data_IF_485567148384
#
_entry.id   IF_485567148384
#
_cell.length_a   1.000
_cell.length_b   1.000
_cell.length_c   1.000
_cell.angle_alpha   90.00
_cell.angle_beta   90.00
_cell.angle_gamma   90.00
#
_symmetry.space_group_name_H-M   'P 1'
#
loop_
_entity.id
_entity.type
_entity.pdbx_description
1 polymer ?
#
# COMPACT_ATOMS: atom_id res chain seq x y z
N UNK A 1 -69.00 20.20 -43.05
CA UNK A 1 -67.80 20.77 -41.87
C UNK A 1 -66.36 19.91 -41.48
N UNK A 2 -65.23 20.64 -41.94
CA UNK A 2 -64.28 19.63 -41.27
C UNK A 2 -64.00 18.27 -41.65
N UNK A 3 -63.41 18.10 -42.77
CA UNK A 3 -62.59 16.70 -42.78
C UNK A 3 -60.82 17.11 -42.45
N UNK A 4 -60.27 16.15 -41.36
CA UNK A 4 -59.19 16.10 -41.27
C UNK A 4 -58.54 14.56 -41.01
N UNK A 5 -58.09 14.31 -42.23
CA UNK A 5 -57.38 13.06 -42.22
C UNK A 5 -56.00 13.27 -41.03
N UNK A 6 -55.77 12.51 -39.87
CA UNK A 6 -54.67 12.77 -39.33
C UNK A 6 -53.83 11.47 -39.27
N UNK A 7 -53.08 10.73 -40.07
CA UNK A 7 -52.38 9.64 -40.17
C UNK A 7 -51.37 9.67 -38.89
N UNK A 8 -51.63 9.08 -37.88
CA UNK A 8 -50.48 8.87 -37.15
C UNK A 8 -49.57 7.68 -37.15
N UNK A 9 -48.60 7.62 -38.39
CA UNK A 9 -47.81 6.26 -37.80
C UNK A 9 -46.98 6.66 -36.53
N UNK A 10 -47.26 5.54 -36.18
CA UNK A 10 -46.80 5.49 -34.43
C UNK A 10 -45.20 4.44 -34.89
N UNK A 11 -44.39 4.65 -34.83
CA UNK A 11 -42.99 4.38 -34.88
C UNK A 11 -42.62 3.68 -33.71
N UNK A 12 -42.87 2.51 -33.43
CA UNK A 12 -42.89 1.30 -32.39
C UNK A 12 -41.20 1.61 -32.45
N UNK A 13 -40.80 2.14 -31.11
CA UNK A 13 -39.12 2.44 -30.62
C UNK A 13 -39.28 1.11 -29.76
N UNK A 14 -38.87 -0.12 -30.25
CA UNK A 14 -38.33 -1.23 -29.54
C UNK A 14 -37.57 -0.95 -28.54
N UNK A 15 -37.87 -0.44 -27.85
CA UNK A 15 -37.38 0.01 -26.77
C UNK A 15 -36.36 -1.65 -25.69
N UNK A 16 -36.03 -3.02 -26.46
CA UNK A 16 -34.94 -3.57 -25.19
C UNK A 16 -34.70 -3.39 -24.34
N UNK A 17 -35.75 -3.39 -23.48
CA UNK A 17 -35.68 -3.39 -21.79
C UNK A 17 -34.12 -4.24 -21.54
N UNK A 18 -32.82 -3.38 -21.62
CA UNK A 18 -31.89 -4.08 -21.20
C UNK A 18 -32.54 -4.17 -19.82
N UNK A 19 -32.84 -5.01 -19.20
CA UNK A 19 -33.19 -5.60 -17.81
C UNK A 19 -31.57 -5.14 -17.50
N UNK A 20 -31.73 -3.82 -16.10
CA UNK A 20 -30.24 -3.70 -15.11
C UNK A 20 -30.21 -5.08 -14.59
N UNK A 21 -28.94 -5.63 -14.71
CA UNK A 21 -28.58 -6.84 -14.10
C UNK A 21 -28.60 -6.10 -12.94
N UNK A 22 -29.54 -7.24 -11.98
CA UNK A 22 -29.79 -7.47 -10.71
C UNK A 22 -28.05 -7.01 -9.55
N UNK A 23 -27.77 -6.48 -9.22
CA UNK A 23 -26.74 -6.21 -8.19
C UNK A 23 -26.67 -7.13 -7.95
N UNK A 24 -25.39 -7.82 -8.81
CA UNK A 24 -24.49 -9.48 -8.33
C UNK A 24 -23.75 -8.97 -7.14
N UNK A 25 -24.08 -9.61 -6.14
CA UNK A 25 -23.94 -9.50 -4.89
C UNK A 25 -22.02 -9.05 -5.30
N UNK A 26 -22.12 -8.16 -4.60
CA UNK A 26 -20.00 -8.08 -4.87
C UNK A 26 -19.55 -8.38 -3.86
N UNK A 27 -18.90 -9.41 -4.81
CA UNK A 27 -18.27 -10.50 -4.29
C UNK A 27 -17.08 -10.09 -3.67
N UNK A 28 -17.04 -10.22 -2.34
CA UNK A 28 -16.59 -9.54 -1.35
C UNK A 28 -14.84 -9.92 -1.67
N UNK A 29 -14.07 -9.41 -1.71
CA UNK A 29 -12.55 -10.36 -2.83
C UNK A 29 -12.33 -10.04 -1.10
N UNK A 30 -11.74 -11.95 -1.25
CA UNK A 30 -10.84 -12.59 -0.58
C UNK A 30 -9.69 -11.96 -0.39
N UNK A 31 -9.03 -11.94 0.89
CA UNK A 31 -7.53 -11.78 0.92
C UNK A 31 -6.56 -12.44 0.24
N UNK A 32 -6.05 -11.75 -0.59
CA UNK A 32 -4.99 -12.18 -1.74
C UNK A 32 -3.56 -12.90 -0.39
N UNK A 33 -3.14 -13.94 -1.05
CA UNK A 33 -1.73 -14.79 -0.22
C UNK A 33 -1.78 -15.09 0.85
N UNK A 34 -2.86 -14.79 1.73
CA UNK A 34 -2.97 -15.41 3.27
C UNK A 34 -2.98 -14.03 4.36
N UNK A 35 -2.83 -12.93 3.26
CA UNK A 35 -2.71 -11.60 4.30
C UNK A 35 -4.04 -11.22 5.47
N UNK A 36 -4.95 -12.04 5.23
CA UNK A 36 -5.89 -11.84 6.27
C UNK A 36 -4.98 -12.57 7.70
N UNK A 37 -3.93 -13.47 7.89
CA UNK A 37 -3.52 -14.43 8.73
C UNK A 37 -2.15 -13.76 9.11
N UNK A 38 -1.04 -13.37 8.08
CA UNK A 38 -0.25 -13.18 8.02
C UNK A 38 0.44 -11.82 7.53
N UNK A 39 1.60 -11.02 7.95
CA UNK A 39 2.34 -10.43 7.29
C UNK A 39 3.17 -11.06 5.88
N UNK A 40 3.05 -10.59 4.74
CA UNK A 40 4.01 -11.06 3.89
C UNK A 40 5.01 -9.81 3.42
N UNK A 41 5.89 -9.89 2.94
CA UNK A 41 6.87 -9.10 2.56
C UNK A 41 7.83 -9.74 0.65
N UNK A 42 8.17 -8.88 0.44
CA UNK A 42 9.28 -9.13 -1.23
C UNK A 42 10.03 -7.85 -1.47
N UNK A 43 11.01 -8.24 -1.89
CA UNK A 43 11.92 -7.27 -2.29
C UNK A 43 11.33 -6.78 -3.60
N UNK A 44 11.38 -5.55 -4.33
CA UNK A 44 10.31 -5.32 -5.63
C UNK A 44 11.44 -5.98 -6.73
N UNK A 45 12.89 -5.76 -6.22
CA UNK A 45 13.80 -6.23 -7.02
C UNK A 45 14.96 -6.64 -6.70
N UNK A 46 15.16 -8.39 -6.66
CA UNK A 46 16.36 -8.75 -5.75
C UNK A 46 17.87 -8.33 -6.14
N UNK A 47 17.95 -7.19 -7.11
CA UNK A 47 19.13 -6.73 -7.54
C UNK A 47 19.66 -5.43 -7.09
N UNK A 48 18.80 -4.73 -5.82
CA UNK A 48 18.95 -3.45 -5.47
C UNK A 48 19.98 -3.77 -4.26
N UNK A 49 20.77 -2.54 -4.09
CA UNK A 49 21.92 -3.27 -2.97
C UNK A 49 21.28 -2.85 -1.66
N UNK A 50 20.52 -2.90 -0.98
CA UNK A 50 19.47 -3.18 0.00
C UNK A 50 18.94 -4.04 -0.12
N UNK A 51 18.43 -5.51 0.20
CA UNK A 51 17.52 -6.49 0.57
C UNK A 51 17.36 -7.05 1.91
N UNK A 52 15.83 -6.65 2.12
CA UNK A 52 15.36 -7.21 3.61
C UNK A 52 15.10 -8.71 3.28
N UNK A 53 15.56 -9.59 4.30
CA UNK A 53 15.19 -11.16 4.66
C UNK A 53 14.36 -11.15 5.71
N UNK A 54 14.31 -10.54 6.27
CA UNK A 54 12.98 -10.72 7.45
C UNK A 54 12.31 -9.44 7.55
N UNK A 55 11.38 -9.61 8.42
CA UNK A 55 10.23 -8.68 8.87
C UNK A 55 9.73 -8.91 10.30
N UNK A 56 9.51 -8.53 10.94
CA UNK A 56 8.68 -8.59 12.04
C UNK A 56 8.18 -7.34 12.44
N UNK A 57 6.90 -7.29 13.42
CA UNK A 57 6.37 -5.92 13.77
C UNK A 57 6.12 -6.64 15.31
N UNK A 58 6.06 -5.69 15.77
CA UNK A 58 6.28 -5.48 17.37
C UNK A 58 5.38 -4.32 17.58
N UNK A 59 4.73 -4.72 18.87
CA UNK A 59 3.99 -3.96 19.60
C UNK A 59 4.52 -3.18 20.53
N UNK A 60 4.13 -2.21 21.61
CA UNK A 60 5.03 -1.93 22.92
C UNK A 60 5.38 -2.79 23.79
N UNK A 61 4.71 -4.04 23.95
CA UNK A 61 4.68 -5.05 24.85
C UNK A 61 6.05 -6.13 24.29
N UNK A 62 7.03 -5.81 23.20
CA UNK A 62 7.28 -6.61 22.06
C UNK A 62 7.34 -7.94 22.17
N UNK A 63 5.92 -8.07 21.89
CA UNK A 63 5.11 -8.77 21.45
C UNK A 63 5.26 -9.20 19.65
N UNK A 64 4.78 -10.22 19.10
CA UNK A 64 4.41 -10.22 17.33
C UNK A 64 3.18 -9.36 17.62
N UNK A 65 3.15 -8.63 16.38
CA UNK A 65 1.30 -8.08 16.44
C UNK A 65 1.47 -8.12 15.03
N UNK A 66 -0.23 -8.22 14.97
CA UNK A 66 -0.75 -8.88 13.95
C UNK A 66 -2.19 -8.99 14.42
N UNK A 67 -3.36 -8.76 13.70
CA UNK A 67 -3.36 -7.23 12.70
C UNK A 67 -2.10 -6.05 12.87
N UNK A 68 -1.64 -5.23 12.03
CA UNK A 68 -0.97 -4.13 12.76
C UNK A 68 -2.22 -3.49 13.22
N UNK A 69 -2.03 -2.75 14.36
CA UNK A 69 -2.86 -1.37 15.01
C UNK A 69 -1.57 -0.11 14.26
N UNK A 70 -1.96 0.59 13.30
CA UNK A 70 -0.81 1.85 13.82
C UNK A 70 -1.43 3.31 13.55
N UNK A 71 -2.49 2.95 14.52
CA UNK A 71 -2.71 4.07 15.69
C UNK A 71 -1.91 3.80 17.15
N UNK A 72 -0.95 3.06 17.54
CA UNK A 72 0.26 2.95 18.62
C UNK A 72 1.38 2.90 17.81
N UNK A 73 1.92 3.21 18.81
CA UNK A 73 3.94 3.11 18.46
C UNK A 73 4.37 1.50 18.47
N UNK A 74 4.51 1.30 17.27
CA UNK A 74 5.03 -0.07 16.19
C UNK A 74 6.33 -0.10 16.47
N UNK A 75 7.68 -1.31 16.67
CA UNK A 75 8.65 -1.43 16.63
C UNK A 75 9.05 -2.54 15.16
N UNK A 76 9.80 -1.83 14.28
CA UNK A 76 10.35 -2.77 13.02
C UNK A 76 11.29 -3.73 13.35
N UNK A 77 11.18 -5.01 13.46
CA UNK A 77 12.52 -5.80 13.82
C UNK A 77 12.98 -6.42 12.56
N UNK A 78 13.80 -5.48 11.72
CA UNK A 78 14.45 -5.92 10.15
C UNK A 78 15.27 -6.83 10.56
N UNK A 79 15.57 -8.01 9.55
CA UNK A 79 16.75 -8.47 9.29
C UNK A 79 17.42 -7.85 7.61
N UNK A 80 18.29 -7.63 7.34
CA UNK A 80 18.86 -6.89 6.20
C UNK A 80 20.33 -7.01 5.64
N UNK A 81 20.26 -7.01 4.32
CA UNK A 81 22.02 -6.83 3.67
C UNK A 81 21.99 -5.84 3.21
N UNK A 82 23.05 -5.02 3.16
CA UNK A 82 23.62 -4.26 2.10
C UNK A 82 24.48 -4.56 1.70
N UNK A 83 24.49 -5.00 0.10
CA UNK A 83 25.65 -4.68 -0.82
C UNK A 83 26.19 -3.85 -1.11
N UNK A 84 25.94 -2.83 -1.25
CA UNK A 84 25.81 -1.56 -1.95
C UNK A 84 27.11 -0.80 -1.29
N UNK A 85 27.01 0.37 -1.46
CA UNK A 85 27.84 1.75 -0.13
C UNK A 85 27.09 1.66 0.95
N UNK A 86 27.68 2.30 2.28
CA UNK A 86 27.00 2.80 3.29
C UNK A 86 26.27 3.91 2.60
N UNK A 87 24.88 3.82 3.09
CA UNK A 87 23.56 5.30 3.54
C UNK A 87 23.77 5.82 4.83
N UNK A 88 24.34 6.74 4.54
CA UNK A 88 24.31 7.93 5.64
C UNK A 88 23.25 8.93 6.16
N UNK A 89 22.59 8.79 5.19
CA UNK A 89 21.08 9.67 5.04
C UNK A 89 20.07 8.82 3.91
N UNK A 90 18.71 8.51 4.10
CA UNK A 90 17.33 7.91 3.49
C UNK A 90 16.41 8.64 3.40
N UNK A 91 16.07 9.25 2.09
CA UNK A 91 14.45 9.24 2.22
C UNK A 91 13.38 8.20 1.59
N UNK A 92 12.30 8.16 2.08
CA UNK A 92 11.25 7.30 2.16
C UNK A 92 10.25 7.66 1.22
N UNK A 93 9.97 7.02 0.25
CA UNK A 93 8.61 7.00 -0.38
C UNK A 93 7.20 5.86 -0.54
N UNK A 94 6.43 6.04 0.59
CA UNK A 94 5.57 4.96 0.32
C UNK A 94 3.96 5.01 -0.24
N UNK A 95 3.99 3.93 -1.14
CA UNK A 95 2.39 3.99 -2.13
C UNK A 95 2.14 2.99 -1.13
N UNK A 96 0.74 3.04 -1.10
CA UNK A 96 -0.51 2.26 -0.70
C UNK A 96 -1.60 1.86 -1.44
N UNK A 97 -2.00 0.22 -1.50
CA UNK A 97 -2.92 -0.05 -2.39
C UNK A 97 -4.01 -1.07 -1.32
N UNK A 98 -5.21 -1.03 -1.61
CA UNK A 98 -6.38 -1.42 -1.06
C UNK A 98 -6.16 -2.82 -1.99
N UNK A 99 -6.54 -4.28 -1.80
CA UNK A 99 -7.35 -4.91 -2.71
C UNK A 99 -8.72 -5.02 -2.70
N UNK A 100 -8.98 -4.59 -3.89
CA UNK A 100 -10.87 -4.36 -4.02
C UNK A 100 -11.06 -4.93 -4.84
N UNK A 101 -12.60 -4.66 -5.53
CA UNK A 101 -12.94 -4.74 -6.57
C UNK A 101 -13.35 -3.36 -7.50
N UNK A 102 -11.95 -3.50 -8.85
CA UNK A 102 -11.62 -2.51 -9.49
C UNK A 102 -13.34 -2.35 -10.50
N UNK A 103 -13.52 -1.11 -10.13
CA UNK A 103 -14.81 -0.62 -10.82
C UNK A 103 -15.13 -0.92 -11.88
N UNK A 104 -14.26 -0.73 -13.17
CA UNK A 104 -13.72 -1.02 -14.59
C UNK A 104 -13.99 -2.47 -14.73
N UNK A 105 -13.11 -3.56 -14.01
CA UNK A 105 -13.40 -4.77 -14.78
C UNK A 105 -14.06 -5.55 -13.75
N UNK A 106 -14.91 -4.95 -12.83
CA UNK A 106 -15.13 -5.87 -11.41
C UNK A 106 -14.30 -6.92 -10.96
N UNK A 107 -13.52 -6.87 -11.42
CA UNK A 107 -12.25 -8.09 -10.54
C UNK A 107 -11.65 -7.64 -9.53
N UNK A 108 -11.49 -8.54 -8.42
CA UNK A 108 -10.79 -8.15 -7.19
C UNK A 108 -8.91 -7.73 -7.86
N UNK A 109 -8.83 -6.81 -7.45
CA UNK A 109 -6.83 -5.91 -7.62
C UNK A 109 -6.61 -4.94 -6.69
N UNK A 110 -5.06 -4.93 -6.68
CA UNK A 110 -4.67 -3.91 -5.71
C UNK A 110 -4.64 -2.34 -6.34
N UNK A 111 -5.67 -1.67 -6.01
CA UNK A 111 -6.09 -0.06 -6.28
C UNK A 111 -5.17 1.06 -5.61
N UNK A 112 -4.38 1.28 -6.22
CA UNK A 112 -3.61 2.47 -5.24
C UNK A 112 -4.76 3.77 -4.22
N UNK A 113 -4.34 3.52 -3.81
CA UNK A 113 -5.02 4.85 -2.15
C UNK A 113 -3.82 6.10 -2.59
N UNK A 114 -4.81 7.18 -3.07
CA UNK A 114 -3.62 8.15 -3.48
C UNK A 114 -3.47 9.03 -1.88
N UNK A 115 -2.05 8.95 -1.41
CA UNK A 115 -1.19 10.05 -0.51
C UNK A 115 -1.22 11.36 -0.34
N UNK A 116 -1.87 11.35 -2.30
CA UNK A 116 -1.35 13.15 -2.61
C UNK A 116 0.26 13.43 -2.15
N UNK A 117 1.43 12.59 -1.66
CA UNK A 117 2.65 12.90 -1.57
C UNK A 117 2.98 13.15 0.11
N UNK A 118 1.30 13.19 0.83
CA UNK A 118 1.86 13.03 2.23
C UNK A 118 3.14 11.98 2.62
N UNK A 119 2.96 10.61 1.94
CA UNK A 119 4.11 9.82 2.12
C UNK A 119 5.35 9.76 0.90
N UNK A 120 5.81 10.83 0.94
CA UNK A 120 6.77 10.76 -0.24
C UNK A 120 7.92 11.65 0.71
N UNK A 121 8.92 11.21 0.28
CA UNK A 121 10.11 12.23 1.24
C UNK A 121 10.11 11.97 2.77
N UNK A 122 9.85 10.92 3.06
CA UNK A 122 10.18 10.85 4.85
C UNK A 122 11.54 10.11 4.66
N UNK A 123 12.28 11.52 6.05
CA UNK A 123 13.77 11.20 6.31
C UNK A 123 13.88 10.09 7.00
N UNK A 124 14.31 9.09 6.68
CA UNK A 124 14.11 7.82 7.29
C UNK A 124 14.85 7.94 8.48
N UNK A 125 16.35 8.48 8.33
CA UNK A 125 17.42 8.49 9.89
C UNK A 125 16.80 9.25 10.95
N UNK A 126 16.10 10.48 10.34
CA UNK A 126 15.10 11.28 11.61
C UNK A 126 14.09 10.36 12.15
N UNK A 127 13.26 9.76 11.26
CA UNK A 127 11.70 9.08 11.67
C UNK A 127 11.86 7.82 12.12
N UNK A 128 12.83 7.46 11.85
CA UNK A 128 12.71 5.69 12.16
C UNK A 128 14.44 5.38 12.38
N UNK A 129 15.10 6.26 12.97
CA UNK A 129 16.66 5.96 13.53
C UNK A 129 17.75 4.66 12.77
N UNK A 130 17.35 4.56 11.39
CA UNK A 130 17.87 3.42 10.66
C UNK A 130 19.32 3.83 10.33
N UNK A 131 19.67 4.70 10.11
CA UNK A 131 21.33 5.04 9.72
C UNK A 131 22.15 5.14 11.04
N UNK A 132 23.06 5.16 10.73
CA UNK A 132 23.89 4.39 8.68
C UNK A 132 24.09 2.84 8.74
N UNK A 133 23.26 2.81 7.40
CA UNK A 133 23.32 1.08 7.11
C UNK A 133 24.39 1.03 6.19
N UNK A 134 25.15 0.68 7.29
CA UNK A 134 26.67 0.19 7.24
C UNK A 134 26.25 -1.09 5.78
N UNK A 135 27.69 -1.61 5.29
CA UNK A 135 27.40 -2.69 4.38
C UNK A 135 27.94 -3.89 4.69
N UNK A 136 27.52 -4.81 4.66
CA UNK A 136 26.87 -6.39 4.81
C UNK A 136 25.74 -6.57 5.68
N UNK A 137 25.83 -7.32 6.72
CA UNK A 137 24.26 -7.89 7.28
C UNK A 137 24.06 -6.82 8.82
N UNK A 138 22.97 -6.15 8.19
CA UNK A 138 22.28 -5.84 9.01
C UNK A 138 20.97 -6.01 9.92
N UNK A 139 20.96 -5.87 11.57
CA UNK A 139 19.98 -6.17 12.05
C UNK A 139 19.38 -4.94 12.59
N UNK A 140 17.84 -4.40 12.39
CA UNK A 140 17.47 -3.11 12.82
C UNK A 140 16.02 -2.84 13.65
N UNK A 141 16.04 -2.15 14.47
CA UNK A 141 15.09 -1.77 15.25
C UNK A 141 14.61 -0.88 15.03
N UNK A 142 13.50 -0.71 14.72
CA UNK A 142 12.95 0.55 13.64
C UNK A 142 11.87 0.93 14.77
N UNK A 143 11.72 2.14 15.49
CA UNK A 143 10.65 2.71 16.40
C UNK A 143 10.24 3.25 15.26
N UNK A 144 8.42 3.02 14.99
CA UNK A 144 8.27 3.94 14.35
C UNK A 144 6.25 4.48 15.08
N UNK A 145 6.24 5.79 14.72
CA UNK A 145 4.91 6.53 15.35
C UNK A 145 4.39 7.12 14.71
N UNK A 146 3.56 6.26 13.80
CA UNK A 146 2.17 6.72 12.62
C UNK A 146 1.82 8.05 13.18
N UNK A 147 1.62 8.48 14.26
CA UNK A 147 0.27 9.55 14.83
C UNK A 147 1.05 10.19 14.11
N UNK A 148 1.26 11.50 13.37
CA UNK A 148 1.61 12.22 12.19
C UNK A 148 0.76 11.65 11.31
N UNK A 149 0.50 10.62 10.65
CA UNK A 149 0.32 10.17 9.53
C UNK A 149 -1.73 10.05 9.70
N UNK A 150 -2.19 10.27 10.80
CA UNK A 150 -3.32 9.96 11.69
C UNK A 150 -4.90 9.72 10.36
N UNK A 151 -4.60 10.99 9.79
CA UNK A 151 -5.73 11.16 8.62
C UNK A 151 -5.26 9.85 7.40
N UNK A 152 -4.66 9.71 7.14
CA UNK A 152 -4.33 8.21 6.43
C UNK A 152 -4.73 6.91 7.01
N UNK A 153 -3.95 7.05 8.80
CA UNK A 153 -4.73 5.77 9.35
C UNK A 153 -6.20 5.72 9.66
N UNK A 154 -7.13 6.74 9.57
CA UNK A 154 -8.75 6.73 9.59
C UNK A 154 -9.15 6.46 8.20
N UNK A 155 -8.17 6.90 7.14
CA UNK A 155 -8.82 6.27 5.70
C UNK A 155 -8.50 4.71 5.29
N UNK A 156 -7.54 4.54 6.06
CA UNK A 156 -7.05 2.27 5.80
C UNK A 156 -7.96 2.23 6.88
N UNK A 157 -8.58 2.77 7.83
CA UNK A 157 -9.39 1.92 9.20
C UNK A 157 -10.26 1.13 8.79
N UNK A 158 -10.38 -0.57 9.03
CA UNK A 158 -11.08 -1.08 8.10
C UNK A 158 -10.55 -2.59 8.01
N UNK A 159 -11.20 -3.57 7.34
CA UNK A 159 -10.99 -4.85 7.45
C UNK A 159 -10.73 -5.24 6.14
N UNK A 160 -9.84 -4.36 5.11
CA UNK A 160 -9.54 -4.93 4.06
C UNK A 160 -7.50 -5.22 3.90
N UNK A 161 -7.21 -6.13 3.04
CA UNK A 161 -5.92 -6.14 2.99
C UNK A 161 -5.17 -4.87 2.23
N UNK A 162 -3.85 -4.81 2.54
CA UNK A 162 -3.44 -3.33 1.84
C UNK A 162 -2.04 -3.83 1.71
N UNK A 163 -1.57 -3.44 0.76
CA UNK A 163 -0.03 -3.55 -0.04
C UNK A 163 0.92 -1.81 0.16
N UNK A 164 1.75 -1.88 1.03
CA UNK A 164 2.35 -0.74 1.27
C UNK A 164 4.14 -1.26 0.27
N UNK A 165 4.11 -0.14 -0.61
CA UNK A 165 5.51 -0.07 -1.52
C UNK A 165 6.23 0.81 -0.67
N UNK A 166 7.24 0.36 -0.17
CA UNK A 166 8.51 1.51 0.61
C UNK A 166 9.10 1.19 0.23
N UNK A 167 9.64 2.82 -0.91
CA UNK A 167 10.89 2.90 -1.34
C UNK A 167 11.98 3.99 -0.88
N UNK A 168 12.95 3.44 -0.98
CA UNK A 168 14.56 4.28 -0.46
C UNK A 168 15.29 4.70 -1.31
N UNK A 169 15.57 5.96 -1.09
CA UNK A 169 16.48 6.51 -1.75
C UNK A 169 17.73 7.26 -1.13
N UNK A 170 19.00 7.34 -2.04
CA UNK A 170 19.57 7.91 -1.13
C UNK A 170 20.34 9.33 -0.87
N UNK A 171 20.26 9.47 0.56
CA UNK A 171 20.34 11.30 0.51
C UNK A 171 21.86 11.65 0.98
N UNK A 172 23.03 10.62 1.55
CA UNK A 172 23.83 10.58 1.72
C UNK A 172 24.60 11.62 0.77
N UNK A 173 25.50 12.44 1.80
CA UNK A 173 25.98 14.17 1.45
C UNK A 173 26.87 13.19 0.25
N UNK A 174 26.80 14.26 -0.66
CA UNK A 174 27.68 14.53 -2.05
C UNK A 174 26.63 13.47 -2.91
N UNK A 175 25.47 13.06 -2.65
CA UNK A 175 25.06 12.19 -3.64
C UNK A 175 23.74 13.03 -4.11
N UNK A 176 23.84 13.91 -5.01
CA UNK A 176 22.73 14.73 -5.88
C UNK A 176 21.64 13.92 -6.60
N UNK A 177 21.52 12.67 -7.17
CA UNK A 177 20.97 11.77 -8.19
C UNK A 177 20.48 11.13 -7.61
N UNK A 178 19.74 11.00 -5.40
CA UNK A 178 18.63 10.25 -4.79
C UNK A 178 18.67 8.80 -5.50
N UNK A 179 19.49 7.90 -5.65
CA UNK A 179 19.21 6.67 -6.38
C UNK A 179 18.50 5.94 -5.77
N UNK A 180 17.77 5.45 -5.76
CA UNK A 180 16.51 4.23 -5.30
C UNK A 180 17.56 3.02 -4.92
N UNK A 181 17.59 2.71 -3.67
CA UNK A 181 18.88 1.56 -3.53
C UNK A 181 18.19 0.68 -2.64
N UNK A 182 16.59 0.70 -2.65
CA UNK A 182 15.65 -0.01 -2.31
C UNK A 182 14.51 -0.09 -2.35
N UNK A 183 14.02 -1.46 -2.26
CA UNK A 183 12.00 -1.12 -2.61
C UNK A 183 11.74 -2.60 -1.96
N UNK A 184 10.70 -2.31 -0.93
CA UNK A 184 10.18 -3.51 -0.48
C UNK A 184 8.63 -3.56 -0.28
N UNK A 185 7.71 -4.62 -0.87
CA UNK A 185 6.03 -4.75 -0.77
C UNK A 185 6.13 -5.24 0.10
N UNK A 186 5.00 -4.59 1.14
CA UNK A 186 4.71 -5.30 2.20
C UNK A 186 2.88 -5.74 2.23
N UNK A 187 2.72 -6.85 2.66
CA UNK A 187 1.07 -7.28 2.48
C UNK A 187 0.61 -7.41 3.51
N UNK A 188 -0.74 -6.48 3.97
CA UNK A 188 -0.91 -6.70 5.86
C UNK A 188 -2.36 -6.49 5.55
N UNK A 189 -2.90 -7.04 6.84
CA UNK A 189 -4.10 -6.49 7.20
C UNK A 189 -3.92 -5.44 8.83
N UNK A 190 -4.93 -4.19 8.67
CA UNK A 190 -4.50 -3.16 10.06
C UNK A 190 -5.62 -3.81 10.90
N UNK A 191 -5.06 -3.70 12.22
CA UNK A 191 -6.59 -3.47 13.16
C UNK A 191 -7.66 -2.86 12.89
N UNK A 192 -9.23 -3.37 13.12
CA UNK A 192 -10.09 -2.42 12.76
C UNK A 192 -10.16 -1.43 14.32
#
# INVERSE_FOLDING_TARGET
MKAFIIIFATVSIVNSLVLPRLPSSRKTCQFPNGTDTNLHFYNCDSKMPLTILNVKVKNQSNDDMYPIDPRKPIKLELVAKNNGIQIDDNHVKVNIYEYTTNWLSGECSWIEIPTFGLLNNIDGCDYAHNCPLIKGPLTLDLPLDLSSYSSIIELLAGSKPYQLVIRMYNYSEGNNKHEEFACVTSQLRFAE
#
